data_IF_810884267930
#
_entry.id   IF_810884267930
#
_cell.length_a   1.000
_cell.length_b   1.000
_cell.length_c   1.000
_cell.angle_alpha   90.00
_cell.angle_beta   90.00
_cell.angle_gamma   90.00
#
_symmetry.space_group_name_H-M   'P 1'
#
loop_
_entity.id
_entity.type
_entity.pdbx_description
1 polymer ?
#
# COMPACT_ATOMS: atom_id res chain seq x y z
N UNK A 1 -4.44 13.13 21.45
CA UNK A 1 -3.59 14.19 20.33
C UNK A 1 -4.23 13.24 19.56
N UNK A 2 -4.61 11.41 19.91
CA UNK A 2 -5.01 10.85 18.80
C UNK A 2 -6.31 10.58 17.45
N UNK A 3 -7.35 11.09 18.72
CA UNK A 3 -8.39 11.26 17.94
C UNK A 3 -9.07 12.23 17.51
N UNK A 4 -8.47 13.36 17.56
CA UNK A 4 -8.49 14.82 17.29
C UNK A 4 -8.19 14.51 15.71
N UNK A 5 -6.96 14.26 15.54
CA UNK A 5 -6.58 13.62 13.92
C UNK A 5 -7.34 12.84 13.24
N UNK A 6 -7.46 11.98 13.46
CA UNK A 6 -8.56 11.08 13.19
C UNK A 6 -9.82 11.74 12.28
N UNK A 7 -10.56 12.44 13.61
CA UNK A 7 -11.85 13.05 13.24
C UNK A 7 -11.49 14.15 12.44
N UNK A 8 -10.22 14.88 12.27
CA UNK A 8 -9.66 15.60 11.11
C UNK A 8 -9.87 15.38 9.67
N UNK A 9 -9.19 14.20 9.94
CA UNK A 9 -8.95 13.09 8.48
C UNK A 9 -10.27 13.13 8.30
N UNK A 10 -10.81 11.98 8.75
CA UNK A 10 -12.39 11.60 8.57
C UNK A 10 -13.54 12.81 8.14
N UNK A 11 -12.99 14.43 8.70
CA UNK A 11 -13.94 15.62 7.88
C UNK A 11 -13.60 16.08 7.29
N UNK A 12 -12.49 15.43 6.19
CA UNK A 12 -11.79 16.29 5.17
C UNK A 12 -11.04 17.34 5.04
N UNK A 13 -10.99 17.84 6.71
CA UNK A 13 -10.46 19.09 6.97
C UNK A 13 -8.77 18.91 7.04
N UNK A 14 -8.56 17.44 7.31
CA UNK A 14 -6.90 17.42 6.85
C UNK A 14 -7.01 16.28 5.49
N UNK A 15 -6.87 16.94 4.36
CA UNK A 15 -6.16 15.78 3.37
C UNK A 15 -5.67 15.07 3.69
N UNK A 16 -6.08 13.61 3.73
CA UNK A 16 -5.74 12.64 3.61
C UNK A 16 -4.46 12.85 2.91
N UNK A 17 -2.88 12.89 3.29
CA UNK A 17 -1.75 13.61 2.11
C UNK A 17 -2.09 13.29 0.50
N UNK A 18 -2.59 13.52 -0.04
CA UNK A 18 -3.24 13.84 -0.95
C UNK A 18 -2.04 13.79 -2.49
N UNK A 19 -1.03 13.13 -2.53
CA UNK A 19 -0.05 13.23 -3.14
C UNK A 19 -0.79 12.40 -4.64
N UNK A 20 -1.38 12.70 -4.95
CA UNK A 20 -2.00 12.20 -6.60
C UNK A 20 -1.01 12.13 -7.69
N UNK A 21 0.08 12.30 -7.49
CA UNK A 21 1.04 11.73 -8.57
C UNK A 21 2.41 11.67 -7.73
N UNK A 22 2.67 11.07 -7.09
CA UNK A 22 4.08 10.42 -6.88
C UNK A 22 5.04 9.90 -7.91
N UNK A 23 5.99 10.21 -8.07
CA UNK A 23 7.00 9.40 -8.92
C UNK A 23 7.31 7.73 -8.47
N UNK A 24 7.63 7.83 -7.02
CA UNK A 24 8.16 6.65 -6.54
C UNK A 24 7.23 6.87 -5.16
N UNK A 25 7.07 5.36 -4.68
CA UNK A 25 6.38 4.55 -3.46
C UNK A 25 7.42 4.19 -2.90
N UNK A 26 7.64 4.22 -1.75
CA UNK A 26 8.50 3.07 -1.11
C UNK A 26 7.44 3.21 -0.09
N UNK A 27 7.70 1.61 0.27
CA UNK A 27 6.66 1.16 1.34
C UNK A 27 7.93 0.37 2.50
N UNK A 28 8.16 1.23 3.24
CA UNK A 28 9.30 0.89 4.33
C UNK A 28 8.39 -0.67 5.02
N UNK A 29 7.39 -1.03 5.50
CA UNK A 29 7.15 -1.84 5.89
C UNK A 29 5.96 -2.57 4.66
N UNK A 30 5.65 -3.95 4.90
CA UNK A 30 4.63 -4.53 3.91
C UNK A 30 3.17 -4.62 4.77
N UNK A 31 2.14 -4.34 4.03
CA UNK A 31 0.98 -3.86 4.70
C UNK A 31 0.11 -5.31 4.81
N UNK A 32 0.00 -5.57 6.20
CA UNK A 32 -1.20 -7.05 6.44
C UNK A 32 -1.99 -7.30 5.21
N UNK A 33 -2.49 -6.40 4.46
CA UNK A 33 -3.75 -6.89 3.86
C UNK A 33 -3.73 -6.66 2.62
N UNK A 34 -4.08 -7.09 1.47
CA UNK A 34 -3.00 -7.19 0.17
C UNK A 34 -4.00 -5.82 -0.33
N UNK A 35 -5.16 -5.57 0.10
CA UNK A 35 -6.02 -4.18 -0.38
C UNK A 35 -5.33 -3.14 -0.30
N UNK A 36 -4.47 -3.06 1.19
CA UNK A 36 -4.13 -1.96 1.46
C UNK A 36 -2.60 -1.71 0.67
N UNK A 37 -1.82 -2.47 -0.03
CA UNK A 37 -0.84 -2.70 -0.61
C UNK A 37 -0.93 -1.83 -2.22
N UNK A 38 -2.41 -2.38 -2.83
CA UNK A 38 -3.10 -1.43 -3.71
C UNK A 38 -2.85 -0.55 -3.70
N UNK A 39 -3.90 0.00 -2.53
CA UNK A 39 -4.16 1.84 -2.46
C UNK A 39 -2.76 2.39 -2.56
N UNK A 40 -1.85 1.87 -1.59
CA UNK A 40 -0.44 2.51 -1.62
C UNK A 40 -0.02 2.77 -2.94
N UNK A 41 0.68 1.62 -3.54
CA UNK A 41 1.01 1.73 -5.20
C UNK A 41 0.27 2.33 -5.68
N UNK A 42 -1.24 2.47 -5.84
CA UNK A 42 -1.97 3.20 -7.05
C UNK A 42 -1.64 4.55 -6.59
N UNK A 43 -1.05 5.17 -5.43
CA UNK A 43 -0.41 6.23 -5.28
C UNK A 43 0.70 7.07 -6.37
N UNK A 44 1.17 6.11 -7.22
CA UNK A 44 2.05 6.69 -8.29
C UNK A 44 1.07 5.71 -9.79
N UNK A 45 1.73 5.60 -10.65
CA UNK A 45 1.38 5.66 -12.23
C UNK A 45 0.04 5.64 -12.89
N UNK A 46 -0.42 6.86 -12.83
CA UNK A 46 -1.60 7.43 -13.21
C UNK A 46 -1.41 8.52 -14.32
N UNK A 47 -2.15 8.63 -15.20
CA UNK A 47 -2.65 9.44 -16.43
C UNK A 47 -1.25 9.22 -17.33
N UNK A 48 -1.37 7.49 -17.64
CA UNK A 48 -0.45 7.04 -18.15
C UNK A 48 0.92 7.04 -18.43
N UNK A 49 1.22 7.57 -17.67
CA UNK A 49 2.89 7.35 -16.74
C UNK A 49 2.74 6.84 -15.91
N UNK A 50 3.96 5.82 -16.83
CA UNK A 50 4.70 4.73 -15.77
C UNK A 50 4.86 5.45 -14.03
N UNK A 51 5.27 4.34 -13.18
CA UNK A 51 5.67 4.54 -11.78
C UNK A 51 6.32 3.34 -11.15
N UNK A 52 7.33 3.81 -10.18
CA UNK A 52 7.92 3.41 -9.52
C UNK A 52 7.39 2.99 -7.99
N UNK A 53 7.38 1.56 -7.36
CA UNK A 53 6.80 1.18 -6.38
C UNK A 53 8.09 0.25 -5.71
N UNK A 54 8.73 0.78 -4.95
CA UNK A 54 9.62 -0.29 -3.55
C UNK A 54 9.27 -0.64 -2.51
N UNK A 55 9.27 -2.09 -2.36
CA UNK A 55 9.04 -2.56 -1.30
C UNK A 55 10.20 -2.70 -0.01
N UNK A 56 10.42 -2.63 1.17
CA UNK A 56 11.43 -3.26 1.73
C UNK A 56 11.26 -4.08 2.60
N UNK A 57 11.29 -5.59 2.30
CA UNK A 57 10.89 -6.67 3.07
C UNK A 57 12.18 -7.32 3.81
N UNK A 58 12.09 -8.37 5.09
CA UNK A 58 13.31 -9.06 5.53
C UNK A 58 12.63 -10.68 4.87
N UNK A 59 13.03 -11.40 5.13
CA UNK A 59 13.10 -12.80 4.86
C UNK A 59 12.14 -13.06 5.33
N UNK A 60 11.75 -12.87 6.46
CA UNK A 60 10.50 -13.73 6.98
C UNK A 60 9.37 -13.21 6.61
N UNK A 61 9.11 -12.01 5.50
CA UNK A 61 8.31 -11.32 4.70
C UNK A 61 8.20 -12.00 3.78
N UNK A 62 9.08 -12.42 3.49
CA UNK A 62 9.24 -12.44 1.80
C UNK A 62 8.77 -14.33 1.75
N UNK A 63 9.32 -14.94 2.66
CA UNK A 63 8.93 -16.28 3.06
C UNK A 63 6.99 -16.48 3.33
N UNK A 64 6.07 -15.66 4.26
CA UNK A 64 5.12 -15.17 4.72
C UNK A 64 4.16 -15.08 2.99
N UNK A 65 4.92 -13.86 2.10
CA UNK A 65 4.23 -13.21 1.32
C UNK A 65 4.42 -15.01 0.09
N UNK A 66 4.72 -15.47 0.37
CA UNK A 66 5.27 -16.74 -1.13
C UNK A 66 4.11 -18.20 -0.75
N UNK A 67 4.20 -18.12 0.89
CA UNK A 67 3.20 -19.25 0.92
C UNK A 67 1.61 -18.55 0.64
N UNK A 68 1.50 -17.24 0.82
CA UNK A 68 0.02 -16.86 0.35
C UNK A 68 -0.08 -16.38 -1.40
N UNK A 69 1.07 -16.38 -1.76
CA UNK A 69 1.02 -16.56 -3.19
C UNK A 69 0.46 -18.08 -3.42
N UNK A 70 0.94 -19.20 -3.05
CA UNK A 70 0.90 -20.34 -3.31
C UNK A 70 -0.66 -20.87 -3.08
N UNK A 71 -1.23 -20.36 -1.74
CA UNK A 71 -2.47 -20.81 -0.91
C UNK A 71 -3.63 -20.11 -2.06
N UNK A 72 -3.23 -18.83 -2.94
CA UNK A 72 -4.38 -18.39 -3.04
C UNK A 72 -4.34 -18.58 -4.69
N UNK A 73 -3.27 -19.24 -5.41
CA UNK A 73 -3.18 -19.97 -6.69
C UNK A 73 -4.02 -21.48 -6.88
N UNK A 74 -4.09 -22.18 -5.62
CA UNK A 74 -4.81 -23.55 -4.90
C UNK A 74 -6.03 -23.13 -5.13
N UNK A 75 -6.83 -22.08 -4.34
CA UNK A 75 -7.90 -22.11 -4.21
C UNK A 75 -8.47 -21.27 -5.67
N UNK A 76 -8.02 -21.38 -6.48
CA UNK A 76 -8.20 -20.31 -7.78
C UNK A 76 -8.19 -22.01 -9.01
N UNK A 77 -7.85 -23.26 -8.67
CA UNK A 77 -7.88 -24.00 -9.78
C UNK A 77 -9.66 -24.90 -9.16
#
# INVERSE_FOLDING_TARGET
MRLSALSKIKSGKIPILDIHTADLVINYDIPRYPRDYVHRVGRTARADRGGLAVSIITEVKGFILRIQKRKAAEEKG
#
